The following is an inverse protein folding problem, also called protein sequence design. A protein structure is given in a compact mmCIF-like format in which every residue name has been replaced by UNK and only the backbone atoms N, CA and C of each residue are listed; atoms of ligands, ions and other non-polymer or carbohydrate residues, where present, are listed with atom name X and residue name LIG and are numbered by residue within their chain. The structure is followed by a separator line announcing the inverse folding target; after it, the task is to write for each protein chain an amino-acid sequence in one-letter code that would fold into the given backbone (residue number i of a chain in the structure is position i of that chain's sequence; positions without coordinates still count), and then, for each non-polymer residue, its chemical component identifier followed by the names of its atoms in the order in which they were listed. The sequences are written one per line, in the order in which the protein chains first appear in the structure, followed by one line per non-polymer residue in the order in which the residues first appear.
data_IF_162893059142
#
_entry.id   IF_162893059142
#
_cell.length_a   1.000
_cell.length_b   1.000
_cell.length_c   1.000
_cell.angle_alpha   90.00
_cell.angle_beta   90.00
_cell.angle_gamma   90.00
#
_symmetry.space_group_name_H-M   'P 1'
#
loop_
_entity.id
_entity.type
_entity.pdbx_description
1 polymer ?
#
# COMPACT_ATOMS: atom_id res chain seq x y z
N UNK A 1 4.61 -9.59 -23.47
CA UNK A 1 3.50 -10.26 -23.00
C UNK A 1 3.81 -10.64 -21.33
N UNK A 2 5.01 -11.19 -21.01
CA UNK A 2 5.53 -11.39 -19.55
C UNK A 2 5.48 -10.24 -18.63
N UNK A 3 5.31 -9.23 -19.01
CA UNK A 3 4.95 -8.32 -18.02
C UNK A 3 3.82 -7.99 -17.86
N UNK A 4 3.15 -8.13 -19.08
CA UNK A 4 1.35 -8.10 -18.51
C UNK A 4 0.81 -9.37 -17.93
N UNK A 5 1.30 -10.48 -17.96
CA UNK A 5 1.01 -11.54 -16.63
C UNK A 5 1.66 -11.54 -15.20
N UNK A 6 1.98 -9.94 -14.35
CA UNK A 6 2.60 -9.78 -13.33
C UNK A 6 4.30 -9.75 -13.07
N UNK A 7 4.80 -9.61 -14.33
CA UNK A 7 6.24 -10.05 -13.89
C UNK A 7 7.01 -8.31 -13.88
N UNK A 8 7.90 -8.47 -13.36
CA UNK A 8 8.61 -7.01 -13.24
C UNK A 8 9.99 -7.22 -13.77
N UNK A 9 10.37 -6.40 -14.78
CA UNK A 9 11.39 -6.18 -15.38
C UNK A 9 12.60 -5.03 -14.89
N UNK A 10 13.44 -5.04 -14.64
CA UNK A 10 14.35 -4.21 -14.14
C UNK A 10 15.70 -3.78 -14.92
N UNK A 11 15.14 -2.40 -15.80
CA UNK A 11 15.90 -2.21 -16.89
C UNK A 11 17.26 -1.54 -16.17
N UNK A 12 17.94 -2.11 -16.97
CA UNK A 12 19.94 -1.36 -16.11
C UNK A 12 20.49 -0.61 -17.14
N UNK A 13 21.44 0.60 -16.69
CA UNK A 13 22.57 0.76 -17.85
C UNK A 13 23.74 0.52 -17.01
N UNK A 14 24.61 0.07 -17.79
CA UNK A 14 25.92 -0.30 -16.90
C UNK A 14 26.29 -1.41 -15.48
N UNK A 15 24.69 -1.94 -15.58
CA UNK A 15 24.96 -2.74 -14.49
C UNK A 15 23.92 -2.23 -12.97
N UNK A 16 23.73 -0.62 -13.67
CA UNK A 16 23.11 0.54 -12.73
C UNK A 16 21.64 -0.13 -12.84
N UNK A 17 20.45 -0.14 -12.11
CA UNK A 17 19.24 0.06 -12.36
C UNK A 17 18.87 1.61 -12.64
N UNK A 18 17.92 1.72 -13.66
CA UNK A 18 17.57 2.71 -14.16
C UNK A 18 16.07 3.14 -14.26
N UNK A 19 15.52 1.83 -14.43
CA UNK A 19 13.57 2.25 -14.52
C UNK A 19 13.50 0.64 -14.56
N UNK A 20 12.07 0.59 -14.24
CA UNK A 20 11.19 -0.75 -14.49
C UNK A 20 9.95 -0.54 -14.81
N UNK A 21 9.89 -1.89 -15.73
CA UNK A 21 8.72 -2.33 -16.58
C UNK A 21 7.92 -3.28 -15.33
N UNK A 22 6.57 -2.29 -15.02
CA UNK A 22 5.72 -3.47 -14.44
C UNK A 22 4.20 -3.37 -15.26
N UNK A 23 3.56 -4.49 -14.71
CA UNK A 23 1.90 -4.30 -15.44
C UNK A 23 1.44 -2.89 -15.17
N UNK A 24 0.60 -2.54 -15.84
CA UNK A 24 -0.66 -1.53 -15.74
C UNK A 24 -1.75 -2.87 -14.40
N UNK A 25 -1.74 -2.05 -13.11
CA UNK A 25 -2.88 -2.25 -12.44
C UNK A 25 -2.21 -3.42 -11.31
N UNK A 26 -1.03 -3.68 -11.14
CA UNK A 26 -0.65 -4.07 -9.65
C UNK A 26 -0.09 -2.79 -9.22
N UNK A 27 -0.83 -3.23 -7.68
CA UNK A 27 -0.52 -2.36 -6.49
C UNK A 27 0.99 -1.90 -6.19
N UNK A 28 1.39 -0.80 -6.54
CA UNK A 28 2.91 -0.45 -6.63
C UNK A 28 3.26 -0.79 -4.64
N UNK A 29 4.16 -1.68 -4.32
CA UNK A 29 4.56 -1.83 -3.36
C UNK A 29 4.80 -0.70 -2.29
N UNK A 30 5.24 0.48 -3.03
CA UNK A 30 5.93 1.96 -2.48
C UNK A 30 4.14 2.74 -2.11
N UNK A 31 3.32 2.50 -3.40
CA UNK A 31 2.06 3.43 -3.18
C UNK A 31 1.59 2.54 -1.97
N UNK A 32 1.27 1.17 -1.47
CA UNK A 32 0.82 0.57 -0.05
C UNK A 32 1.53 1.49 1.06
N UNK A 33 2.88 1.32 0.68
CA UNK A 33 3.76 1.71 2.16
C UNK A 33 3.32 3.21 2.53
N UNK A 34 3.36 4.19 1.56
CA UNK A 34 2.88 5.53 1.13
C UNK A 34 1.88 5.58 1.94
N UNK A 35 0.32 4.67 1.33
CA UNK A 35 -0.65 4.95 1.88
C UNK A 35 -1.02 4.64 3.35
N UNK A 36 0.01 3.55 3.92
CA UNK A 36 -0.47 2.83 5.41
C UNK A 36 0.43 4.41 6.19
N UNK A 37 1.76 4.85 5.70
CA UNK A 37 2.21 6.12 6.18
C UNK A 37 1.17 7.42 6.57
N UNK A 38 0.36 7.32 5.62
CA UNK A 38 -0.43 8.41 5.24
C UNK A 38 -1.76 8.25 6.76
N UNK A 39 -2.08 6.90 6.50
CA UNK A 39 -3.08 6.18 7.84
C UNK A 39 -2.60 6.77 9.00
N UNK A 40 -1.23 6.05 9.19
CA UNK A 40 -0.73 6.24 10.69
C UNK A 40 -0.45 7.85 11.16
N UNK A 41 0.08 8.97 10.18
CA UNK A 41 0.05 9.85 10.40
C UNK A 41 -1.44 10.74 10.55
N UNK A 42 -2.39 10.00 9.90
CA UNK A 42 -4.02 10.66 10.44
C UNK A 42 -4.36 10.33 11.36
N UNK A 43 -3.09 8.81 11.89
CA UNK A 43 -4.05 8.52 13.39
C UNK A 43 -3.63 9.38 14.80
N UNK A 44 -2.97 10.12 14.32
CA UNK A 44 -1.83 10.71 15.44
C UNK A 44 -3.07 11.45 15.92
N UNK A 45 -2.99 12.02 17.22
CA UNK A 45 -3.73 12.78 17.88
C UNK A 45 -5.78 11.87 17.89
N UNK A 46 -6.16 11.75 17.35
CA UNK A 46 -7.33 10.74 17.04
C UNK A 46 -7.30 9.61 18.06
N UNK A 47 -8.12 9.77 19.06
CA UNK A 47 -9.07 8.87 19.82
C UNK A 47 -9.98 8.34 19.79
N UNK A 48 -10.60 6.89 20.40
CA UNK A 48 -11.98 6.88 19.71
C UNK A 48 -12.90 7.08 21.05
N UNK A 49 -12.43 7.77 22.26
CA UNK A 49 -13.10 7.70 23.32
C UNK A 49 -13.61 6.82 24.29
N UNK A 50 -13.94 5.83 23.62
CA UNK A 50 -14.57 4.48 23.81
C UNK A 50 -14.21 3.44 23.58
N UNK A 51 -13.74 2.21 24.05
CA UNK A 51 -13.59 0.66 24.00
C UNK A 51 -13.87 0.45 21.97
N UNK A 52 -12.96 -0.05 21.29
CA UNK A 52 -13.90 -0.37 19.89
C UNK A 52 -14.58 -1.34 20.01
N UNK A 53 -14.07 -2.60 21.07
CA UNK A 53 -15.55 -3.90 21.71
C UNK A 53 -17.07 -2.85 21.89
N UNK A 54 -16.92 -1.96 22.33
CA UNK A 54 -18.41 -1.57 22.20
C UNK A 54 -18.78 -1.09 21.23
N UNK A 55 -18.27 -0.37 20.28
CA UNK A 55 -18.48 0.02 18.78
C UNK A 55 -18.75 -1.33 17.88
N UNK A 56 -17.89 -2.40 17.94
CA UNK A 56 -18.29 -3.54 17.10
C UNK A 56 -19.32 -4.40 17.81
N UNK A 57 -19.68 -4.16 19.14
CA UNK A 57 -21.19 -4.70 19.71
C UNK A 57 -22.41 -3.90 19.37
N UNK A 58 -22.29 -2.91 19.15
CA UNK A 58 -22.81 -1.80 18.78
C UNK A 58 -23.59 -2.10 17.30
N UNK A 59 -22.79 -1.90 16.20
CA UNK A 59 -23.13 -2.63 14.82
C UNK A 59 -22.85 -3.78 14.68
N UNK A 60 -23.46 -4.31 15.63
CA UNK A 60 -23.79 -5.96 15.44
C UNK A 60 -25.26 -6.49 15.89
N UNK A 61 -25.95 -5.16 16.76
CA UNK A 61 -27.31 -5.52 17.00
C UNK A 61 -28.20 -4.49 15.89
#
# INVERSE_FOLDING_TARGET
ERVARGEQITITKHGKPIARLVPIGRPNPDRRREAVERLMEFSKGRTLGVPVKQLIEEGRR
#
